data_IF_089941753393
#
_entry.id   IF_089941753393
#
_cell.length_a   1.000
_cell.length_b   1.000
_cell.length_c   1.000
_cell.angle_alpha   90.00
_cell.angle_beta   90.00
_cell.angle_gamma   90.00
#
_symmetry.space_group_name_H-M   'P 1'
#
loop_
_entity.id
_entity.type
_entity.pdbx_description
1 polymer ?
#
# COMPACT_ATOMS: atom_id res chain seq x y z
N UNK A 1 -23.19 -5.14 -3.36
CA UNK A 1 -22.30 -5.81 -3.78
C UNK A 1 -21.76 -5.43 -5.65
N UNK A 2 -22.87 -5.19 -6.33
CA UNK A 2 -22.71 -5.04 -7.59
C UNK A 2 -21.48 -3.52 -8.08
N UNK A 3 -21.93 -2.71 -6.88
CA UNK A 3 -21.08 -1.06 -6.92
C UNK A 3 -19.78 -1.28 -6.71
N UNK A 4 -19.19 -2.13 -5.62
CA UNK A 4 -18.04 -2.68 -5.54
C UNK A 4 -16.93 -3.40 -6.47
N UNK A 5 -17.60 -3.71 -7.08
CA UNK A 5 -17.33 -5.40 -8.35
C UNK A 5 -15.82 -4.31 -9.26
N UNK A 6 -16.55 -2.94 -9.60
CA UNK A 6 -15.41 -2.29 -10.52
C UNK A 6 -14.48 -2.12 -9.92
N UNK A 7 -13.77 -1.97 -8.67
CA UNK A 7 -12.63 -1.55 -8.26
C UNK A 7 -12.11 -3.10 -7.89
N UNK A 8 -13.26 -4.38 -7.01
CA UNK A 8 -12.63 -5.36 -6.47
C UNK A 8 -12.12 -5.95 -8.64
N UNK A 9 -12.77 -6.00 -9.47
CA UNK A 9 -12.40 -6.67 -10.61
C UNK A 9 -10.89 -6.16 -10.85
N UNK A 10 -10.85 -4.60 -10.95
CA UNK A 10 -9.49 -4.28 -11.22
C UNK A 10 -8.20 -4.75 -10.07
N UNK A 11 -8.96 -4.66 -9.13
CA UNK A 11 -7.55 -5.38 -8.16
C UNK A 11 -7.05 -7.12 -8.61
N UNK A 12 -8.17 -7.86 -8.57
CA UNK A 12 -8.27 -9.25 -9.15
C UNK A 12 -7.57 -9.29 -10.18
N UNK A 13 -8.19 -8.64 -11.76
CA UNK A 13 -7.57 -9.42 -12.69
C UNK A 13 -6.68 -8.47 -13.42
N UNK A 14 -6.79 -7.41 -13.21
CA UNK A 14 -5.59 -6.15 -13.68
C UNK A 14 -4.11 -5.84 -12.55
N UNK A 15 -4.52 -5.61 -11.38
CA UNK A 15 -3.84 -5.06 -10.18
C UNK A 15 -2.54 -6.83 -10.02
N UNK A 16 -3.71 -7.73 -10.04
CA UNK A 16 -2.77 -8.92 -9.34
C UNK A 16 -3.27 -10.00 -10.41
N UNK A 17 -3.45 -9.86 -11.22
CA UNK A 17 -3.10 -10.28 -12.63
C UNK A 17 -3.72 -12.17 -12.66
N UNK A 18 -4.74 -12.33 -11.14
CA UNK A 18 -5.51 -13.40 -11.24
C UNK A 18 -5.79 -14.12 -12.41
N UNK A 19 -5.48 -15.86 -12.74
CA UNK A 19 -5.46 -16.74 -13.45
C UNK A 19 -6.65 -17.86 -13.57
N UNK A 20 -7.85 -18.33 -14.45
CA UNK A 20 -8.60 -19.53 -14.13
C UNK A 20 -7.93 -20.39 -13.20
N UNK A 21 -8.22 -21.18 -11.65
CA UNK A 21 -7.63 -22.14 -11.86
C UNK A 21 -6.41 -22.13 -10.19
N UNK A 22 -6.28 -20.56 -10.22
CA UNK A 22 -4.91 -20.43 -9.33
C UNK A 22 -5.98 -20.29 -7.96
N UNK A 23 -4.86 -20.58 -6.74
CA UNK A 23 -5.81 -20.89 -5.56
C UNK A 23 -5.71 -18.56 -5.05
N UNK A 24 -6.50 -18.61 -4.26
CA UNK A 24 -6.84 -17.19 -4.01
C UNK A 24 -7.27 -17.02 -2.59
N UNK A 25 -6.34 -16.18 -1.65
CA UNK A 25 -6.55 -16.34 -0.53
C UNK A 25 -7.62 -14.83 -0.19
N UNK A 26 -8.60 -14.25 0.31
CA UNK A 26 -8.54 -12.89 0.89
C UNK A 26 -8.75 -13.02 2.55
N UNK A 27 -7.77 -12.34 2.96
CA UNK A 27 -7.55 -11.69 4.17
C UNK A 27 -7.94 -10.91 5.01
N UNK A 28 -8.93 -11.16 5.57
CA UNK A 28 -9.43 -10.21 6.38
C UNK A 28 -10.03 -9.94 8.08
N UNK A 29 -10.28 -8.78 8.43
CA UNK A 29 -10.96 -8.62 9.52
C UNK A 29 -12.31 -8.23 9.47
N UNK A 30 -13.40 -8.29 10.78
CA UNK A 30 -14.29 -7.91 10.64
C UNK A 30 -15.32 -6.51 10.35
N UNK A 31 -13.91 -5.56 10.02
CA UNK A 31 -14.34 -4.12 9.65
C UNK A 31 -14.24 -4.05 8.11
N UNK A 32 -13.66 -5.30 7.56
CA UNK A 32 -13.55 -4.63 5.71
C UNK A 32 -14.27 -5.81 5.00
N UNK A 33 -15.26 -6.36 5.41
CA UNK A 33 -16.10 -7.34 5.24
C UNK A 33 -16.37 -7.75 3.97
N UNK A 34 -17.78 -6.31 3.54
CA UNK A 34 -18.18 -6.05 2.41
C UNK A 34 -17.17 -6.06 1.21
N UNK A 35 -15.59 -5.54 1.33
CA UNK A 35 -14.85 -5.25 0.41
C UNK A 35 -14.25 -6.74 0.05
N UNK A 36 -13.94 -7.36 0.66
CA UNK A 36 -13.54 -9.26 1.04
C UNK A 36 -14.62 -9.86 -0.07
N UNK A 37 -15.87 -9.50 0.40
CA UNK A 37 -17.05 -10.34 -0.45
C UNK A 37 -17.05 -10.10 -1.90
N UNK A 38 -16.35 -8.33 -2.53
CA UNK A 38 -16.81 -8.01 -3.48
C UNK A 38 -15.03 -9.22 -3.92
N UNK A 39 -14.28 -9.07 -3.45
CA UNK A 39 -12.96 -9.60 -4.12
C UNK A 39 -12.66 -11.15 -4.07
N UNK A 40 -13.81 -11.44 -3.20
CA UNK A 40 -13.99 -13.08 -3.65
C UNK A 40 -15.17 -13.33 -4.88
N UNK A 41 -15.79 -12.47 -5.13
CA UNK A 41 -16.91 -12.34 -6.14
C UNK A 41 -16.09 -11.93 -7.51
N UNK A 42 -15.52 -11.47 -7.44
CA UNK A 42 -14.47 -10.98 -8.42
C UNK A 42 -13.68 -12.22 -8.63
N UNK A 43 -12.48 -12.70 -7.70
CA UNK A 43 -11.68 -13.82 -8.11
C UNK A 43 -12.58 -15.31 -8.56
N UNK A 44 -13.86 -15.65 -7.99
CA UNK A 44 -14.56 -16.56 -8.27
C UNK A 44 -14.94 -16.40 -9.92
N UNK A 45 -15.00 -14.75 -10.03
CA UNK A 45 -15.61 -14.92 -11.61
C UNK A 45 -14.88 -14.88 -12.69
N UNK A 46 -13.10 -14.75 -12.15
CA UNK A 46 -12.63 -15.48 -13.07
C UNK A 46 -11.96 -16.73 -13.33
N UNK A 47 -12.83 -17.60 -12.51
CA UNK A 47 -12.64 -19.10 -12.23
C UNK A 47 -11.21 -19.40 -11.40
N UNK A 48 -10.89 -18.54 -10.75
CA UNK A 48 -9.93 -19.02 -9.55
C UNK A 48 -10.48 -19.39 -8.11
N UNK A 49 -9.94 -20.72 -7.70
CA UNK A 49 -10.57 -21.30 -6.20
C UNK A 49 -9.78 -20.27 -5.57
N UNK A 50 -11.02 -19.81 -4.72
CA UNK A 50 -11.00 -18.39 -4.02
C UNK A 50 -10.94 -18.96 -2.27
N UNK A 51 -10.84 -18.69 -1.12
CA UNK A 51 -11.18 -18.93 -0.02
C UNK A 51 -10.72 -17.47 0.77
N UNK A 52 -11.65 -17.45 1.78
CA UNK A 52 -11.71 -16.26 2.99
C UNK A 52 -11.35 -16.53 4.16
N UNK A 53 -10.65 -15.85 4.51
CA UNK A 53 -10.36 -15.89 6.10
C UNK A 53 -10.81 -14.19 7.00
N UNK A 54 -11.41 -14.52 8.27
CA UNK A 54 -11.82 -13.22 8.29
C UNK A 54 -11.16 -13.45 10.03
N UNK A 55 -10.63 -12.23 10.51
CA UNK A 55 -10.18 -12.28 12.07
C UNK A 55 -10.78 -11.14 13.21
N UNK A 56 -10.39 -11.09 13.94
CA UNK A 56 -10.50 -9.51 15.11
C UNK A 56 -9.23 -8.65 14.79
N UNK A 57 -9.85 -7.42 13.94
CA UNK A 57 -9.01 -6.56 13.94
C UNK A 57 -7.80 -6.80 14.34
N UNK A 58 -6.70 -5.91 14.18
CA UNK A 58 -5.31 -5.54 15.04
C UNK A 58 -5.31 -4.56 15.65
N UNK A 59 -4.60 -4.09 16.34
CA UNK A 59 -4.44 -2.83 17.08
C UNK A 59 -3.39 -1.66 16.51
N UNK A 60 -2.79 -2.22 15.76
CA UNK A 60 -1.74 -1.22 14.94
C UNK A 60 -1.10 -2.14 13.85
N UNK A 61 -0.74 -1.13 12.88
CA UNK A 61 -0.28 -1.43 11.82
C UNK A 61 0.94 -2.47 12.34
N UNK A 62 1.36 -3.27 10.91
CA UNK A 62 2.73 -4.26 11.50
C UNK A 62 2.28 -5.20 12.39
N UNK A 63 1.74 -5.32 12.85
CA UNK A 63 0.88 -6.33 14.01
C UNK A 63 0.54 -7.32 13.66
N UNK A 64 1.13 -8.66 13.92
CA UNK A 64 1.06 -9.82 12.87
C UNK A 64 -0.15 -10.61 12.83
N UNK A 65 -0.87 -10.84 11.68
CA UNK A 65 -2.43 -11.93 11.63
C UNK A 65 -2.15 -12.65 12.74
N UNK A 66 -3.48 -13.30 12.97
CA UNK A 66 -3.25 -14.83 13.18
C UNK A 66 -2.21 -16.21 13.08
N UNK A 67 -1.53 -17.19 13.88
CA UNK A 67 -0.94 -18.18 13.05
C UNK A 67 -1.62 -18.71 12.16
N UNK A 68 -2.77 -19.53 12.33
CA UNK A 68 -3.31 -19.84 11.38
C UNK A 68 -3.86 -18.91 9.82
N UNK A 69 -3.82 -18.05 9.77
CA UNK A 69 -3.95 -17.06 8.73
C UNK A 69 -2.62 -16.69 8.52
N UNK A 70 -1.48 -16.86 8.75
CA UNK A 70 -0.04 -16.64 7.94
C UNK A 70 0.19 -18.44 7.74
N UNK A 71 0.15 -19.07 8.63
CA UNK A 71 -0.04 -20.32 7.79
C UNK A 71 -0.53 -20.68 6.12
N UNK A 72 -2.06 -20.39 6.36
CA UNK A 72 -2.81 -20.66 4.85
C UNK A 72 -2.24 -19.28 3.84
N UNK A 73 -1.92 -18.28 4.27
CA UNK A 73 -1.06 -17.33 3.25
C UNK A 73 0.27 -17.74 2.48
N UNK A 74 0.61 -18.81 3.53
CA UNK A 74 1.74 -19.58 2.34
C UNK A 74 1.42 -20.61 1.55
N UNK A 75 0.35 -20.91 1.74
CA UNK A 75 -0.39 -22.15 1.04
C UNK A 75 -1.11 -21.83 -0.09
N UNK A 76 -1.26 -20.63 -0.87
CA UNK A 76 -1.58 -20.29 -2.02
C UNK A 76 -0.81 -19.26 -3.15
N UNK A 77 -1.74 -19.09 -4.22
CA UNK A 77 -0.82 -18.29 -5.30
C UNK A 77 -0.96 -17.06 -4.53
N UNK A 78 -1.81 -16.25 -4.91
CA UNK A 78 -2.43 -14.95 -4.31
C UNK A 78 -3.01 -14.58 -3.37
N UNK A 79 -2.48 -13.70 -2.31
CA UNK A 79 -3.50 -12.68 -1.16
C UNK A 79 -3.73 -11.61 -1.01
N UNK A 80 -4.81 -11.38 -1.45
CA UNK A 80 -5.79 -10.04 -0.91
C UNK A 80 -5.99 -9.65 -0.12
N UNK A 81 -5.44 -8.51 0.80
CA UNK A 81 -5.45 -8.49 2.06
C UNK A 81 -6.26 -7.23 2.88
N UNK A 82 -7.72 -7.19 2.58
CA UNK A 82 -7.98 -5.87 3.03
C UNK A 82 -8.46 -5.42 4.39
N UNK A 83 -7.60 -4.92 4.92
CA UNK A 83 -7.46 -4.59 7.04
C UNK A 83 -7.68 -3.28 7.32
N UNK A 84 -8.09 -3.26 8.48
CA UNK A 84 -8.09 -2.24 8.74
C UNK A 84 -6.66 -1.64 9.11
N UNK A 85 -6.03 -2.30 9.77
CA UNK A 85 -4.41 -1.96 10.02
C UNK A 85 -3.84 -2.61 9.05
N UNK A 86 -2.84 -2.35 8.56
CA UNK A 86 -1.70 -2.99 7.29
C UNK A 86 -0.81 -4.19 8.48
N UNK A 87 -0.75 -5.45 7.64
CA UNK A 87 -0.01 -6.59 7.74
C UNK A 87 1.41 -6.21 6.61
N UNK A 88 1.72 -5.15 5.92
CA UNK A 88 2.06 -5.11 5.02
C UNK A 88 3.99 -5.67 5.31
N UNK A 89 4.11 -5.26 6.26
CA UNK A 89 5.50 -4.76 7.14
C UNK A 89 5.60 -5.81 8.41
N UNK A 90 4.74 -7.07 7.40
CA UNK A 90 4.92 -8.38 9.02
C UNK A 90 5.70 -9.28 8.07
N UNK A 91 6.12 -10.61 9.30
CA UNK A 91 6.39 -11.39 9.33
C UNK A 91 5.98 -12.77 7.94
N UNK A 92 4.26 -13.07 8.56
CA UNK A 92 3.88 -13.72 8.04
C UNK A 92 3.53 -13.16 6.64
N UNK A 93 3.51 -11.82 6.16
CA UNK A 93 3.80 -11.32 4.78
C UNK A 93 4.74 -12.15 3.97
N UNK A 94 5.60 -11.38 4.82
CA UNK A 94 7.19 -11.76 3.94
C UNK A 94 7.99 -13.24 4.08
N UNK A 95 7.14 -13.93 4.86
CA UNK A 95 7.23 -15.65 5.02
C UNK A 95 6.48 -15.94 3.78
N UNK A 96 5.23 -15.85 3.67
CA UNK A 96 4.52 -15.92 2.29
C UNK A 96 5.08 -15.37 0.83
N UNK A 97 5.28 -14.39 0.90
CA UNK A 97 5.87 -13.54 -0.38
C UNK A 97 7.70 -14.43 -0.82
N UNK A 98 8.31 -14.50 0.12
CA UNK A 98 9.20 -15.97 0.15
C UNK A 98 9.06 -17.70 -0.50
N UNK A 99 8.17 -17.61 -0.46
CA UNK A 99 7.25 -19.17 -0.91
C UNK A 99 6.89 -18.62 -2.07
N UNK A 100 6.63 -17.67 -2.74
CA UNK A 100 6.75 -17.21 -4.22
C UNK A 100 5.47 -16.45 -3.89
N UNK A 101 4.15 -16.53 -3.06
CA UNK A 101 2.77 -16.47 -2.67
C UNK A 101 3.11 -14.28 -3.51
N UNK A 102 2.34 -14.04 -3.76
CA UNK A 102 2.05 -12.51 -4.35
C UNK A 102 0.77 -11.73 -3.92
N UNK A 103 1.20 -10.71 -3.10
CA UNK A 103 0.24 -10.20 -2.20
C UNK A 103 -0.16 -8.79 -2.31
N UNK A 104 -0.92 -8.19 -2.34
CA UNK A 104 -1.96 -6.66 -2.09
C UNK A 104 -2.42 -6.44 -0.96
N UNK A 105 -1.46 -5.83 -0.14
CA UNK A 105 -2.18 -5.33 1.28
C UNK A 105 -3.36 -4.05 1.00
N UNK A 106 -4.21 -4.16 1.65
CA UNK A 106 -5.07 -2.59 1.48
C UNK A 106 -5.86 -2.47 2.69
N UNK A 107 -4.35 -1.98 3.31
CA UNK A 107 -4.78 -0.66 5.04
C UNK A 107 -5.90 0.16 4.87
N UNK A 108 -6.52 -0.10 6.06
CA UNK A 108 -7.91 1.12 5.78
C UNK A 108 -8.59 1.34 4.57
N UNK A 109 -8.85 0.50 3.54
CA UNK A 109 -9.83 0.60 2.55
C UNK A 109 -10.76 0.55 2.84
N UNK A 110 -11.58 1.94 1.90
CA UNK A 110 -12.80 1.58 2.10
C UNK A 110 -13.94 1.85 0.44
N UNK A 111 -15.07 1.70 1.17
CA UNK A 111 -15.49 1.35 -0.33
C UNK A 111 -16.06 2.16 -1.22
N UNK A 112 -15.84 3.53 -0.58
CA UNK A 112 -15.35 4.44 -1.91
C UNK A 112 -14.70 4.18 -2.59
N UNK A 113 -13.43 3.86 -2.14
CA UNK A 113 -12.27 3.54 -2.95
C UNK A 113 -12.35 2.73 -4.36
N UNK A 114 -13.29 1.61 -3.87
CA UNK A 114 -14.11 1.01 -4.85
C UNK A 114 -14.97 1.13 -5.97
N UNK A 115 -15.42 1.96 -5.35
CA UNK A 115 -16.78 2.82 -6.13
C UNK A 115 -16.15 3.57 -7.16
N UNK A 116 -15.25 4.77 -6.67
CA UNK A 116 -15.25 6.17 -7.33
C UNK A 116 -14.07 6.65 -7.31
N UNK A 117 -13.29 6.40 -6.23
CA UNK A 117 -12.00 6.57 -5.89
C UNK A 117 -10.89 5.70 -6.57
N UNK A 118 -9.53 5.73 -6.27
CA UNK A 118 -8.26 4.86 -6.86
C UNK A 118 -7.99 3.74 -7.06
N UNK A 119 -8.88 2.78 -6.62
CA UNK A 119 -9.01 1.73 -6.97
C UNK A 119 -10.04 1.29 -8.76
N UNK A 120 -10.30 2.43 -9.13
CA UNK A 120 -11.11 2.69 -10.28
C UNK A 120 -10.17 3.50 -11.07
N UNK A 121 -8.85 3.81 -10.84
CA UNK A 121 -8.30 4.31 -11.82
C UNK A 121 -7.43 3.05 -12.92
N UNK A 122 -6.88 3.67 -14.23
CA UNK A 122 -6.30 2.78 -15.16
C UNK A 122 -4.88 2.76 -14.19
N UNK A 123 -4.87 1.93 -13.98
CA UNK A 123 -3.42 0.79 -13.65
C UNK A 123 -2.27 0.81 -14.21
N UNK A 124 -2.74 0.82 -15.63
CA UNK A 124 -1.82 1.25 -16.91
C UNK A 124 -0.98 1.89 -17.46
N UNK A 125 -1.89 3.32 -16.82
CA UNK A 125 -1.52 5.32 -16.72
C UNK A 125 -0.89 4.91 -15.42
N UNK A 126 -1.16 4.57 -14.53
CA UNK A 126 -0.97 4.66 -13.32
C UNK A 126 0.79 3.83 -13.24
N UNK A 127 0.53 3.02 -13.79
CA UNK A 127 2.26 1.94 -13.86
C UNK A 127 3.46 2.99 -14.48
N UNK A 128 2.62 3.15 -15.81
CA UNK A 128 3.30 4.19 -16.94
C UNK A 128 3.70 5.53 -16.06
N UNK A 129 3.15 6.75 -15.34
CA UNK A 129 3.69 7.83 -14.82
C UNK A 129 4.53 7.22 -13.37
N UNK A 130 4.13 6.24 -12.57
CA UNK A 130 4.81 5.93 -11.04
C UNK A 130 6.35 5.29 -11.64
N UNK A 131 6.13 4.57 -12.90
CA UNK A 131 7.85 3.93 -13.29
C UNK A 131 8.48 5.26 -13.80
N UNK A 132 7.75 6.46 -14.08
CA UNK A 132 8.79 7.80 -14.77
C UNK A 132 9.10 8.64 -14.09
N UNK A 133 7.86 8.88 -12.77
CA UNK A 133 8.14 8.87 -11.39
C UNK A 133 9.54 8.79 -11.19
N UNK A 134 9.69 7.27 -10.51
CA UNK A 134 10.85 6.68 -10.03
C UNK A 134 12.40 6.69 -10.93
N UNK A 135 12.04 6.54 -12.20
CA UNK A 135 13.11 6.87 -12.82
C UNK A 135 13.75 8.43 -12.54
N UNK A 136 13.11 9.60 -13.05
CA UNK A 136 13.33 11.10 -12.41
C UNK A 136 13.75 11.33 -11.36
N UNK A 137 13.91 10.36 -10.16
CA UNK A 137 13.73 9.84 -9.06
C UNK A 137 15.54 9.43 -8.64
N UNK A 138 15.33 8.43 -9.37
CA UNK A 138 16.64 7.81 -9.31
C UNK A 138 17.98 8.72 -10.20
N UNK A 139 17.63 9.18 -10.56
CA UNK A 139 18.59 10.15 -11.69
C UNK A 139 18.73 11.51 -10.53
N UNK A 140 17.76 11.84 -9.72
CA UNK A 140 18.15 13.05 -8.79
C UNK A 140 19.18 12.69 -7.28
N UNK A 141 19.75 13.69 -6.96
CA UNK A 141 21.04 14.22 -6.49
C UNK A 141 20.75 14.76 -4.99
N UNK A 142 19.43 15.33 -5.43
CA UNK A 142 19.10 16.20 -3.88
C UNK A 142 17.14 16.75 -4.25
N UNK A 143 16.64 16.39 -3.54
CA UNK A 143 14.84 16.75 -3.31
C UNK A 143 15.08 17.90 -2.59
N UNK A 144 14.08 19.28 -2.65
CA UNK A 144 13.73 20.29 -2.29
C UNK A 144 12.51 20.31 -2.19
N UNK A 145 11.89 20.31 -0.90
CA UNK A 145 10.46 20.70 -0.72
C UNK A 145 9.76 22.30 0.03
N UNK A 146 8.94 22.69 -1.18
CA UNK A 146 8.83 24.50 -0.87
C UNK A 146 7.04 24.11 -0.42
N UNK A 147 6.32 24.93 0.64
CA UNK A 147 5.01 25.27 0.26
C UNK A 147 4.80 26.30 1.60
N UNK A 148 3.75 27.49 0.70
CA UNK A 148 3.18 27.92 1.41
C UNK A 148 3.15 28.39 3.09
N UNK A 149 2.68 27.07 3.47
CA UNK A 149 2.90 27.07 4.71
C UNK A 149 4.01 27.32 5.54
N UNK A 150 5.21 27.29 4.76
CA UNK A 150 6.75 27.45 5.35
C UNK A 150 7.40 26.16 5.15
N UNK A 151 7.19 25.14 4.72
CA UNK A 151 7.98 24.04 4.72
C UNK A 151 9.47 24.66 3.45
N UNK A 152 10.13 24.42 4.12
CA UNK A 152 11.79 24.48 2.93
C UNK A 152 12.49 23.54 3.47
N UNK A 153 12.37 22.79 3.31
CA UNK A 153 13.33 21.15 3.35
C UNK A 153 13.63 20.50 2.32
N UNK A 154 15.40 20.37 2.49
CA UNK A 154 16.55 19.84 1.36
C UNK A 154 17.07 18.14 1.71
N UNK A 155 16.77 17.62 0.99
CA UNK A 155 16.44 16.29 0.95
C UNK A 155 18.15 15.43 0.65
N UNK A 156 19.53 14.76 0.80
CA UNK A 156 20.21 14.57 -0.18
C UNK A 156 19.35 12.92 -0.96
N UNK A 157 19.59 12.60 -1.86
CA UNK A 157 19.22 11.34 -2.43
C UNK A 157 20.42 11.21 -3.55
N UNK A 158 19.98 9.80 -3.61
CA UNK A 158 21.53 8.62 -4.39
C UNK A 158 21.11 7.10 -4.61
N UNK A 159 19.68 7.28 -4.06
CA UNK A 159 19.07 5.14 -4.35
C UNK A 159 18.55 5.40 -5.17
N UNK A 160 18.20 4.18 -5.63
CA UNK A 160 17.31 3.88 -6.64
C UNK A 160 16.06 3.66 -6.20
N UNK A 161 15.02 4.52 -6.53
CA UNK A 161 13.73 4.77 -6.50
C UNK A 161 12.83 3.74 -6.86
N UNK A 162 11.98 3.12 -5.86
CA UNK A 162 10.76 2.40 -6.05
C UNK A 162 9.50 3.21 -6.77
N UNK A 163 9.13 2.21 -8.22
CA UNK A 163 7.58 2.49 -8.57
C UNK A 163 6.45 1.69 -7.74
N UNK A 164 5.64 2.13 -6.85
CA UNK A 164 4.45 1.29 -6.37
C UNK A 164 3.44 1.27 -7.43
N UNK A 165 3.36 0.72 -8.66
CA UNK A 165 2.79 0.40 -9.55
C UNK A 165 1.79 0.36 -9.50
N UNK A 166 1.03 -0.78 -8.48
CA UNK A 166 -0.15 -1.86 -7.97
C UNK A 166 -0.21 -2.95 -9.00
N UNK A 167 0.92 -3.45 -10.50
CA UNK A 167 0.81 -4.38 -10.98
C UNK A 167 2.07 -5.71 -10.12
N UNK A 168 1.32 -6.79 -9.67
CA UNK A 168 1.76 -7.61 -8.57
C UNK A 168 1.48 -8.69 -8.96
N UNK A 169 2.09 -8.88 -10.72
CA UNK A 169 1.97 -10.22 -10.97
C UNK A 169 3.34 -11.14 -11.06
N UNK A 170 4.20 -11.26 -10.77
CA UNK A 170 5.13 -11.86 -10.42
C UNK A 170 5.21 -12.76 -9.03
N UNK A 171 6.09 -13.68 -9.04
CA UNK A 171 5.97 -14.46 -7.77
C UNK A 171 7.02 -13.86 -6.84
N UNK A 172 6.28 -14.09 -5.93
CA UNK A 172 7.03 -13.20 -4.61
C UNK A 172 6.40 -11.30 -4.61
N UNK A 173 5.73 -10.88 -5.46
CA UNK A 173 5.58 -9.67 -5.81
C UNK A 173 4.34 -8.97 -4.60
N UNK A 174 4.64 -8.12 -3.92
CA UNK A 174 3.94 -7.62 -3.14
C UNK A 174 3.91 -5.82 -2.82
N UNK A 175 2.65 -5.47 -2.80
CA UNK A 175 2.45 -4.00 -2.90
C UNK A 175 1.24 -3.55 -1.87
N UNK A 176 0.73 -2.29 -1.51
CA UNK A 176 -0.58 -1.98 -1.14
C UNK A 176 -1.13 -1.78 -2.56
N UNK A 177 -2.41 -2.27 -2.38
CA UNK A 177 -3.08 -1.68 -3.05
C UNK A 177 -4.85 -0.65 -2.53
N UNK A 178 -4.98 0.82 -3.03
CA UNK A 178 -4.62 1.24 -4.12
C UNK A 178 -3.15 1.86 -4.40
N UNK A 179 -2.29 1.68 -5.51
CA UNK A 179 -0.82 2.02 -5.63
C UNK A 179 -1.01 3.21 -6.63
N UNK A 180 0.50 3.74 -6.66
CA UNK A 180 0.76 5.23 -8.20
C UNK A 180 1.58 5.85 -7.30
N UNK A 181 2.54 5.44 -6.39
CA UNK A 181 3.43 6.46 -5.92
C UNK A 181 4.97 6.14 -6.48
N UNK A 182 6.09 6.78 -6.48
CA UNK A 182 7.41 6.72 -6.74
C UNK A 182 7.95 7.21 -5.25
N UNK A 183 8.82 6.64 -4.59
CA UNK A 183 9.42 6.76 -3.60
C UNK A 183 10.81 6.37 -3.66
N UNK A 184 12.06 6.65 -2.25
CA UNK A 184 12.77 6.77 -1.89
C UNK A 184 13.54 7.27 -1.15
N UNK A 185 14.54 6.18 -0.13
CA UNK A 185 15.32 6.65 1.07
C UNK A 185 15.96 8.04 0.74
N UNK A 186 15.83 8.98 1.46
CA UNK A 186 16.92 10.04 1.45
C UNK A 186 18.07 9.70 2.33
N UNK A 187 19.67 10.13 1.77
CA UNK A 187 20.79 9.59 2.91
C UNK A 187 20.41 10.16 4.51
N UNK A 188 20.32 9.59 5.25
CA UNK A 188 20.18 9.51 6.51
C UNK A 188 20.38 10.64 7.22
N UNK A 189 21.67 11.10 6.99
CA UNK A 189 22.46 12.30 7.69
C UNK A 189 22.89 13.78 7.15
N UNK A 190 21.62 13.74 6.07
CA UNK A 190 21.84 15.00 4.81
C UNK A 190 20.70 15.12 4.46
N UNK A 191 19.94 15.54 5.67
CA UNK A 191 18.47 16.30 5.24
C UNK A 191 18.21 17.50 6.82
N UNK A 192 18.62 19.09 5.70
CA UNK A 192 18.66 20.03 6.66
C UNK A 192 17.07 21.27 6.12
N UNK A 193 16.23 21.68 7.52
CA UNK A 193 15.32 22.88 6.82
C UNK A 193 14.02 21.99 7.75
N UNK A 194 13.03 22.89 7.33
CA UNK A 194 11.66 22.87 7.86
C UNK A 194 10.70 21.93 7.24
N UNK A 195 10.03 20.82 7.70
CA UNK A 195 8.74 20.30 7.20
C UNK A 195 7.70 20.99 7.92
N UNK A 196 6.53 21.20 7.24
CA UNK A 196 5.48 21.80 7.97
C UNK A 196 4.41 20.70 7.96
N UNK A 197 3.74 20.53 8.22
CA UNK A 197 2.55 19.06 8.27
C UNK A 197 1.12 19.94 8.91
N UNK A 198 0.09 20.14 7.50
CA UNK A 198 -0.77 21.46 7.97
C UNK A 198 -2.09 20.78 7.57
N UNK A 199 -1.77 19.48 7.66
CA UNK A 199 -3.44 19.54 6.71
C UNK A 199 -3.51 17.87 7.69
N UNK A 200 -3.34 16.63 7.59
CA UNK A 200 -3.48 15.58 8.95
C UNK A 200 -1.86 14.48 8.91
N UNK A 201 -1.98 14.37 10.14
CA UNK A 201 -0.93 13.22 10.79
C UNK A 201 -1.29 11.52 10.77
N UNK A 202 -0.89 10.68 10.32
CA UNK A 202 -1.19 9.41 10.83
C UNK A 202 -0.91 8.83 12.30
N UNK A 203 -2.01 8.68 13.08
CA UNK A 203 -1.64 8.74 14.01
C UNK A 203 -2.58 9.91 15.27
N UNK A 204 -2.40 11.40 14.83
CA UNK A 204 -2.99 12.10 15.04
C UNK A 204 -4.83 12.64 14.19
N UNK A 205 -4.88 12.55 13.19
CA UNK A 205 -5.84 12.36 12.28
C UNK A 205 -5.72 14.09 12.31
N UNK A 206 -6.55 14.51 11.34
CA UNK A 206 -6.58 16.40 10.84
C UNK A 206 -6.12 17.07 11.87
N UNK A 207 -5.43 18.02 11.47
CA UNK A 207 -5.15 19.09 12.33
C UNK A 207 -5.80 20.27 12.42
N UNK A 208 -5.88 20.81 13.87
CA UNK A 208 -6.11 22.20 14.32
C UNK A 208 -5.05 23.34 13.40
N UNK A 209 -4.00 23.47 14.20
CA UNK A 209 -2.89 23.63 13.74
C UNK A 209 -1.92 23.30 13.11
N UNK A 210 -1.00 23.83 12.09
CA UNK A 210 -0.16 22.92 11.81
C UNK A 210 1.39 22.75 12.63
N UNK A 211 1.71 21.67 12.32
CA UNK A 211 3.13 21.16 13.20
C UNK A 211 4.40 21.54 12.22
N UNK A 212 5.51 21.95 12.82
CA UNK A 212 6.41 22.19 12.56
C UNK A 212 7.60 21.37 13.14
N UNK A 213 8.48 21.06 12.04
CA UNK A 213 9.31 19.85 12.76
C UNK A 213 10.34 20.47 11.88
N UNK A 214 11.95 20.87 12.90
CA UNK A 214 13.10 21.53 12.31
C UNK A 214 13.93 20.59 12.10
N UNK A 215 14.44 19.84 10.94
CA UNK A 215 15.59 19.40 10.56
C UNK A 215 16.73 19.50 10.42
N UNK A 216 18.00 19.08 11.51
CA UNK A 216 19.26 19.08 11.08
C UNK A 216 19.96 17.92 10.87
N UNK A 217 21.11 17.56 10.11
CA UNK A 217 21.53 16.31 9.89
C UNK A 217 20.73 15.12 9.62
N UNK A 218 19.49 15.13 8.93
CA UNK A 218 18.52 14.31 8.81
C UNK A 218 17.91 13.85 10.51
N UNK A 219 18.09 14.42 11.21
CA UNK A 219 17.08 13.96 12.61
C UNK A 219 15.81 15.39 12.46
N UNK A 220 15.42 15.22 13.26
CA UNK A 220 13.90 16.06 13.88
C UNK A 220 14.71 16.89 15.31
N UNK A 221 15.22 17.93 15.57
CA UNK A 221 15.51 18.54 16.74
C UNK A 221 15.01 19.40 17.29
N UNK A 222 13.61 19.91 16.82
CA UNK A 222 12.46 20.84 17.29
C UNK A 222 10.97 20.35 17.15
N UNK A 223 10.08 20.65 17.41
CA UNK A 223 8.74 20.44 17.19
C UNK A 223 8.16 21.70 17.92
N UNK A 224 7.33 22.53 17.07
CA UNK A 224 6.47 23.31 17.34
C UNK A 224 5.26 23.49 16.89
#
# INVERSE_FOLDING_TARGET
MIELMRGARIAVEVCMGVKPGETVLIVTDTGKIRIAEALMAAAHSVGAEASMLVYTPRRMHGEEPPPPVAEAMKAVQVVLAPTTFSITHTRARKEATDHGVRIATMPAITEEMFTRGPMTADYSKVKEVSERLAERLSQAKEARLTSPSGTDLSLKLGRKAIADTGILHGPGAFGNLPAGEAFTAPIEEEGEGTAVIDGSMAGVGKLSNPIRLKVEKGRVIAIE
#
